data_IF_147982097229
#
_entry.id   IF_147982097229
#
_cell.length_a   1.000
_cell.length_b   1.000
_cell.length_c   1.000
_cell.angle_alpha   90.00
_cell.angle_beta   90.00
_cell.angle_gamma   90.00
#
_symmetry.space_group_name_H-M   'P 1'
#
loop_
_entity.id
_entity.type
_entity.pdbx_description
1 polymer ?
#
# COMPACT_ATOMS: atom_id res chain seq x y z
N UNK A 1 25.57 29.74 70.60
CA UNK A 1 26.63 29.21 71.50
C UNK A 1 25.44 27.83 72.47
N UNK A 2 26.37 26.68 72.92
CA UNK A 2 26.08 25.83 73.64
C UNK A 2 26.09 24.84 72.97
N UNK A 3 26.25 23.36 72.11
CA UNK A 3 26.93 22.89 73.45
C UNK A 3 25.68 21.69 73.64
N UNK A 4 25.41 20.72 73.56
CA UNK A 4 24.89 19.71 74.42
C UNK A 4 25.09 18.37 73.66
N UNK A 5 25.58 16.84 74.55
CA UNK A 5 25.58 15.99 74.55
C UNK A 5 24.49 14.66 74.61
N UNK A 6 24.10 14.02 74.13
CA UNK A 6 23.52 13.02 74.55
C UNK A 6 22.34 11.83 74.32
N UNK A 7 23.08 10.55 73.02
CA UNK A 7 22.96 9.49 73.99
C UNK A 7 21.69 8.62 73.87
N UNK A 8 21.95 7.50 73.18
CA UNK A 8 20.65 6.46 73.10
C UNK A 8 19.26 6.48 72.30
N UNK A 9 18.51 5.89 71.44
CA UNK A 9 18.14 4.98 71.62
C UNK A 9 18.18 3.85 69.96
N UNK A 10 17.98 2.69 70.62
CA UNK A 10 18.20 1.78 69.35
C UNK A 10 17.08 1.49 68.47
N UNK A 11 16.98 1.84 67.46
CA UNK A 11 15.94 1.52 66.42
C UNK A 11 15.99 0.11 65.71
N UNK A 12 15.59 -0.93 65.88
CA UNK A 12 14.91 -1.97 64.64
C UNK A 12 14.10 -1.50 64.11
N UNK A 13 15.15 -1.49 62.60
CA UNK A 13 14.75 -0.62 61.23
C UNK A 13 14.80 -2.10 60.03
N UNK A 14 13.58 -2.85 59.88
CA UNK A 14 13.11 -3.89 58.64
C UNK A 14 14.24 -3.10 57.23
N UNK A 15 14.79 -4.80 57.04
CA UNK A 15 15.41 -4.39 55.56
C UNK A 15 14.95 -3.89 54.73
N UNK A 16 14.63 -2.99 54.13
CA UNK A 16 13.23 -3.06 53.10
C UNK A 16 14.94 -2.96 51.64
N UNK A 17 14.89 -4.22 51.02
CA UNK A 17 15.33 -4.04 49.73
C UNK A 17 14.94 -3.54 48.61
N UNK A 18 15.21 -2.05 48.56
CA UNK A 18 15.36 -1.78 47.46
C UNK A 18 16.35 -1.66 46.43
N UNK A 19 16.01 -2.38 45.74
CA UNK A 19 16.88 -2.59 44.36
C UNK A 19 17.05 -1.08 43.51
N UNK A 20 17.67 -0.21 43.62
CA UNK A 20 17.87 1.28 42.92
C UNK A 20 18.30 0.52 41.09
N UNK A 21 16.97 0.43 40.91
CA UNK A 21 17.03 0.94 39.22
C UNK A 21 17.69 2.06 38.90
N UNK A 22 18.77 2.05 38.28
CA UNK A 22 19.38 3.35 38.15
C UNK A 22 18.67 3.24 36.49
N UNK A 23 18.28 4.38 36.13
CA UNK A 23 17.98 4.62 34.71
C UNK A 23 18.92 5.59 34.44
N UNK A 24 19.34 4.46 33.69
CA UNK A 24 20.25 4.97 32.13
C UNK A 24 19.02 5.71 31.36
N UNK A 25 19.20 7.12 31.26
CA UNK A 25 18.59 8.17 30.44
C UNK A 25 19.42 7.62 28.66
N UNK A 26 18.83 6.47 28.16
CA UNK A 26 18.89 6.26 26.63
C UNK A 26 18.44 7.31 25.83
N UNK A 27 18.81 8.23 25.29
CA UNK A 27 18.17 9.22 24.30
C UNK A 27 17.95 8.13 23.48
N UNK A 28 16.55 8.13 22.94
CA UNK A 28 16.07 7.41 22.07
C UNK A 28 17.07 7.95 21.11
N UNK A 29 17.60 6.98 20.22
CA UNK A 29 18.06 6.98 18.56
C UNK A 29 16.92 7.13 17.94
N UNK A 30 16.58 8.31 17.39
CA UNK A 30 15.32 8.81 16.46
C UNK A 30 15.75 8.39 15.14
N UNK A 31 16.10 7.17 15.02
CA UNK A 31 16.20 6.69 13.53
C UNK A 31 14.60 6.73 13.33
N UNK A 32 14.13 8.10 11.91
CA UNK A 32 13.69 8.51 11.42
C UNK A 32 13.02 7.34 10.70
N UNK A 33 11.96 6.74 11.04
CA UNK A 33 11.13 5.70 10.14
C UNK A 33 10.04 6.62 9.34
N UNK A 34 11.28 7.55 8.66
CA UNK A 34 11.11 8.13 6.84
C UNK A 34 9.75 7.21 6.61
N UNK A 35 8.49 7.55 6.89
CA UNK A 35 7.13 6.99 6.18
C UNK A 35 7.81 7.20 4.51
N UNK A 36 7.88 6.57 3.93
CA UNK A 36 7.98 6.07 2.28
C UNK A 36 6.27 6.72 2.12
N UNK A 37 5.83 7.90 1.19
CA UNK A 37 4.56 7.44 1.20
C UNK A 37 4.48 5.97 0.04
N UNK A 38 3.15 5.70 0.46
CA UNK A 38 3.01 4.44 -0.73
C UNK A 38 2.90 4.50 -2.16
N UNK A 39 3.60 3.72 -2.84
CA UNK A 39 3.58 4.26 -4.41
C UNK A 39 2.40 4.49 -5.12
N UNK A 40 2.46 5.20 -6.01
CA UNK A 40 1.56 5.20 -6.86
C UNK A 40 1.65 4.31 -8.15
N UNK A 41 0.73 3.57 -8.59
CA UNK A 41 1.05 2.46 -9.57
C UNK A 41 0.46 2.86 -10.74
N UNK A 42 0.82 3.18 -11.84
CA UNK A 42 0.36 3.42 -13.58
C UNK A 42 0.70 2.53 -14.21
N UNK A 43 -0.07 1.73 -14.86
CA UNK A 43 0.55 0.39 -16.37
C UNK A 43 -0.27 1.06 -18.02
N UNK A 44 0.48 -0.06 -18.36
CA UNK A 44 -0.10 -0.24 -19.78
C UNK A 44 -0.43 -1.60 -20.26
N UNK A 45 -1.81 -2.03 -20.72
CA UNK A 45 -1.75 -3.17 -20.86
C UNK A 45 -1.72 -3.34 -22.65
N UNK A 46 -1.64 -4.63 -23.06
CA UNK A 46 -1.31 -5.36 -24.69
C UNK A 46 -2.93 -5.19 -25.04
N UNK A 47 -3.56 -5.10 -24.18
CA UNK A 47 -5.07 -5.39 -25.15
C UNK A 47 -6.01 -3.99 -23.67
N UNK A 48 -7.41 -3.41 -24.14
CA UNK A 48 -8.03 -3.09 -23.74
C UNK A 48 -9.17 -3.61 -22.22
N UNK A 49 -8.52 -4.05 -21.49
CA UNK A 49 -8.92 -4.40 -20.05
C UNK A 49 -9.35 -3.36 -19.03
N UNK A 50 -9.73 -1.93 -19.52
CA UNK A 50 -10.15 -0.81 -18.38
C UNK A 50 -11.56 -1.72 -17.60
N UNK A 51 -12.51 -2.24 -18.07
CA UNK A 51 -13.42 -2.60 -17.77
C UNK A 51 -13.22 -3.76 -16.79
N UNK A 52 -12.35 -4.66 -17.35
CA UNK A 52 -12.51 -6.17 -16.55
C UNK A 52 -11.59 -6.06 -15.22
N UNK A 53 -12.40 -6.88 -14.80
CA UNK A 53 -12.09 -7.33 -13.09
C UNK A 53 -10.65 -7.76 -13.02
N UNK A 54 -9.64 -7.13 -12.45
CA UNK A 54 -8.38 -7.12 -11.78
C UNK A 54 -8.43 -8.55 -10.67
N UNK A 55 -7.76 -9.25 -10.47
CA UNK A 55 -7.33 -10.15 -9.56
C UNK A 55 -6.13 -10.82 -9.49
N UNK A 56 -4.99 -11.09 -8.45
CA UNK A 56 -4.07 -11.53 -8.49
C UNK A 56 -3.96 -12.82 -7.89
N UNK A 57 -2.94 -13.62 -8.54
CA UNK A 57 -2.51 -15.31 -8.57
C UNK A 57 -1.82 -15.59 -7.78
N UNK A 58 -1.32 -16.33 -7.71
CA UNK A 58 0.20 -17.25 -7.18
C UNK A 58 1.30 -16.77 -7.89
N UNK A 59 2.47 -17.16 -7.75
CA UNK A 59 3.55 -17.65 -8.66
C UNK A 59 3.25 -18.47 -9.69
N UNK A 60 2.45 -19.52 -9.46
CA UNK A 60 2.62 -20.41 -10.50
C UNK A 60 1.12 -20.48 -11.03
N UNK A 61 0.26 -18.98 -11.01
CA UNK A 61 -0.74 -18.93 -11.61
C UNK A 61 -2.30 -19.79 -11.29
N UNK A 62 -1.80 -20.73 -10.23
CA UNK A 62 -2.78 -21.56 -9.77
C UNK A 62 -4.08 -21.48 -8.64
N UNK A 63 -3.76 -20.46 -8.13
CA UNK A 63 -4.33 -20.32 -6.96
C UNK A 63 -4.70 -18.25 -6.72
N UNK A 64 -5.67 -18.15 -6.36
CA UNK A 64 -6.23 -16.82 -6.72
C UNK A 64 -6.15 -15.87 -4.97
N UNK A 65 -4.96 -15.27 -4.70
CA UNK A 65 -4.31 -14.88 -3.75
C UNK A 65 -5.34 -13.45 -3.25
N UNK A 66 -5.78 -12.43 -4.38
CA UNK A 66 -6.25 -11.30 -3.58
C UNK A 66 -7.51 -10.88 -5.28
N UNK A 67 -8.63 -10.41 -4.94
CA UNK A 67 -9.48 -10.66 -5.93
C UNK A 67 -10.58 -9.46 -5.14
N UNK A 68 -11.05 -8.19 -5.64
CA UNK A 68 -12.06 -7.39 -5.08
C UNK A 68 -13.48 -8.13 -4.55
N UNK A 69 -14.20 -7.38 -3.39
CA UNK A 69 -15.25 -7.14 -2.85
C UNK A 69 -15.92 -6.56 -4.41
N UNK A 70 -17.71 -6.78 -4.56
CA UNK A 70 -17.95 -5.76 -4.90
C UNK A 70 -18.49 -4.31 -5.16
N UNK A 71 -18.36 -4.11 -3.61
CA UNK A 71 -18.22 -2.73 -3.38
C UNK A 71 -16.96 -2.18 -3.46
N UNK A 72 -15.96 -2.50 -3.83
CA UNK A 72 -14.55 -2.28 -3.78
C UNK A 72 -14.29 -1.88 -5.42
N UNK A 73 -15.88 -2.27 -6.66
CA UNK A 73 -15.41 -1.54 -7.74
C UNK A 73 -16.53 -0.54 -7.73
N UNK A 74 -17.18 -0.06 -6.44
CA UNK A 74 -17.76 1.08 -6.65
C UNK A 74 -17.40 2.76 -5.91
N UNK A 75 -17.92 3.72 -6.07
CA UNK A 75 -17.95 4.62 -5.59
C UNK A 75 -18.89 4.62 -4.59
N UNK A 76 -18.60 5.56 -3.40
CA UNK A 76 -20.41 5.42 -3.41
C UNK A 76 -21.55 6.31 -3.28
N UNK A 77 -21.07 7.12 -4.82
CA UNK A 77 -22.37 7.26 -5.58
C UNK A 77 -23.04 6.27 -6.36
N UNK A 78 -22.70 4.86 -6.22
CA UNK A 78 -22.69 3.55 -7.32
C UNK A 78 -22.33 3.51 -8.11
N UNK A 79 -21.63 4.28 -8.79
CA UNK A 79 -20.10 4.58 -10.08
C UNK A 79 -19.28 3.68 -10.37
N UNK A 80 -18.80 3.24 -11.28
CA UNK A 80 -18.03 1.70 -10.68
C UNK A 80 -16.32 2.99 -11.32
N UNK A 81 -15.56 2.44 -10.14
CA UNK A 81 -13.97 2.81 -10.02
C UNK A 81 -12.99 2.43 -11.10
N UNK A 82 -13.32 2.27 -12.19
CA UNK A 82 -12.45 2.36 -13.64
C UNK A 82 -11.20 3.33 -13.35
N UNK A 83 -10.07 2.66 -14.22
CA UNK A 83 -8.97 3.36 -13.80
C UNK A 83 -9.05 4.73 -14.75
N UNK A 84 -8.37 5.73 -14.26
CA UNK A 84 -8.04 7.11 -14.92
C UNK A 84 -7.21 6.83 -16.22
N UNK A 85 -7.80 7.45 -17.80
CA UNK A 85 -6.66 7.68 -18.69
C UNK A 85 -5.57 8.23 -18.94
N UNK A 86 -4.44 8.03 -18.65
CA UNK A 86 -3.52 8.97 -19.14
C UNK A 86 -2.63 9.32 -20.14
N UNK A 87 -1.78 9.96 -20.52
CA UNK A 87 -0.89 10.18 -21.96
C UNK A 87 -0.37 8.86 -21.99
N UNK A 88 -0.14 8.64 -23.76
CA UNK A 88 0.38 7.41 -24.12
C UNK A 88 -0.67 6.15 -23.81
N UNK A 89 -1.54 6.15 -23.34
CA UNK A 89 -2.18 4.99 -23.23
C UNK A 89 -1.98 4.49 -21.57
N UNK A 90 -0.96 5.10 -20.76
CA UNK A 90 -1.16 4.77 -19.75
C UNK A 90 -2.18 4.81 -18.75
N UNK A 91 -2.15 3.87 -17.84
CA UNK A 91 -3.66 3.66 -17.16
C UNK A 91 -3.47 4.32 -15.39
N UNK A 92 -3.99 5.02 -14.41
CA UNK A 92 -3.42 5.05 -13.20
C UNK A 92 -4.74 3.93 -12.59
N UNK A 93 -3.74 3.63 -11.23
CA UNK A 93 -4.30 2.76 -11.21
C UNK A 93 -5.61 2.82 -9.67
N UNK A 94 -6.31 2.23 -9.65
CA UNK A 94 -7.67 2.88 -8.30
C UNK A 94 -7.85 1.06 -7.55
N UNK A 95 -7.35 0.06 -8.20
CA UNK A 95 -7.76 -0.97 -7.57
C UNK A 95 -6.70 -1.55 -6.75
N UNK A 96 -5.33 -1.80 -7.18
CA UNK A 96 -4.23 -2.54 -6.38
C UNK A 96 -3.81 -3.09 -7.06
N UNK A 97 -3.44 -2.88 -8.60
CA UNK A 97 -2.74 -3.68 -9.88
C UNK A 97 -1.03 -3.56 -9.42
N UNK A 98 -0.83 -4.52 -9.46
CA UNK A 98 0.75 -5.37 -9.18
C UNK A 98 1.26 -6.75 -10.38
N UNK A 99 2.24 -6.92 -10.55
CA UNK A 99 3.00 -7.87 -10.90
C UNK A 99 2.41 -9.03 -11.31
N UNK A 100 1.58 -9.70 -10.53
CA UNK A 100 0.74 -11.03 -10.68
C UNK A 100 -0.35 -10.41 -10.78
N UNK A 101 -0.53 -8.85 -11.08
CA UNK A 101 -2.46 -9.41 -11.55
C UNK A 101 -2.62 -9.80 -12.70
N UNK A 102 -4.08 -10.39 -12.75
CA UNK A 102 -4.77 -10.56 -14.56
C UNK A 102 -6.37 -9.70 -14.21
N UNK A 103 -6.61 -10.20 -15.37
CA UNK A 103 -7.84 -9.87 -15.82
C UNK A 103 -8.94 -10.70 -15.85
N UNK A 104 -10.33 -10.99 -15.19
CA UNK A 104 -11.31 -11.45 -16.00
C UNK A 104 -11.69 -11.41 -17.14
N UNK A 105 -12.27 -12.01 -18.07
CA UNK A 105 -12.88 -11.46 -19.16
C UNK A 105 -14.48 -11.00 -18.69
N UNK A 106 -14.80 -11.26 -17.07
CA UNK A 106 -16.06 -10.41 -16.88
C UNK A 106 -15.49 -8.96 -16.72
N UNK A 107 -16.45 -8.14 -17.08
CA UNK A 107 -17.09 -6.79 -17.01
C UNK A 107 -17.20 -6.31 -15.06
N UNK A 108 -16.82 -5.10 -14.77
CA UNK A 108 -17.05 -4.87 -13.55
C UNK A 108 -18.57 -5.10 -12.96
N UNK A 109 -19.81 -4.91 -14.05
CA UNK A 109 -21.10 -4.80 -14.42
C UNK A 109 -21.14 -6.09 -14.30
N UNK A 110 -20.87 -7.07 -14.86
CA UNK A 110 -21.35 -8.58 -14.85
C UNK A 110 -20.49 -9.37 -13.71
N UNK A 111 -19.33 -8.89 -13.11
CA UNK A 111 -18.97 -9.56 -11.71
C UNK A 111 -20.03 -8.80 -10.39
N UNK A 112 -19.87 -7.56 -10.07
CA UNK A 112 -21.03 -6.98 -9.58
C UNK A 112 -22.42 -7.52 -9.50
N UNK A 113 -23.09 -8.10 -10.56
CA UNK A 113 -24.21 -8.19 -10.82
C UNK A 113 -24.61 -9.82 -10.54
N UNK A 114 -23.59 -10.46 -10.60
CA UNK A 114 -23.54 -12.04 -10.33
C UNK A 114 -22.08 -12.37 -9.64
N UNK A 115 -21.94 -11.87 -8.00
CA UNK A 115 -20.38 -12.14 -7.48
C UNK A 115 -20.27 -13.85 -7.69
N UNK A 116 -19.04 -14.64 -8.40
CA UNK A 116 -18.86 -16.19 -7.87
C UNK A 116 -17.74 -15.88 -7.04
N UNK A 117 -17.88 -17.01 -6.41
CA UNK A 117 -17.16 -17.51 -5.51
C UNK A 117 -15.61 -17.39 -6.37
N UNK A 118 -14.68 -17.09 -5.33
CA UNK A 118 -13.59 -17.00 -5.53
C UNK A 118 -12.43 -18.34 -5.85
N UNK A 119 -12.84 -19.69 -5.47
CA UNK A 119 -12.24 -20.12 -6.59
C UNK A 119 -12.86 -20.94 -8.01
N UNK A 120 -14.21 -20.14 -8.44
CA UNK A 120 -14.16 -20.36 -9.51
C UNK A 120 -14.02 -19.30 -10.71
N UNK A 121 -13.11 -18.45 -10.29
CA UNK A 121 -12.19 -16.69 -10.93
C UNK A 121 -11.66 -17.72 -12.18
N UNK A 122 -10.92 -18.32 -11.91
CA UNK A 122 -10.09 -18.98 -12.56
C UNK A 122 -9.91 -19.41 -14.19
N UNK A 123 -11.16 -19.99 -14.36
CA UNK A 123 -11.40 -20.06 -15.44
C UNK A 123 -12.06 -19.06 -16.45
N UNK A 124 -12.41 -17.98 -15.94
CA UNK A 124 -12.62 -16.25 -16.23
C UNK A 124 -11.49 -15.71 -16.44
N UNK A 125 -10.09 -16.09 -16.34
CA UNK A 125 -8.72 -15.20 -16.69
C UNK A 125 -8.47 -15.37 -18.53
N UNK A 126 -8.47 -14.34 -19.13
CA UNK A 126 -8.66 -14.20 -20.21
C UNK A 126 -7.28 -14.45 -21.05
N UNK A 127 -6.32 -13.34 -20.00
CA UNK A 127 -4.93 -13.63 -20.54
C UNK A 127 -3.81 -13.41 -19.28
N UNK A 128 -3.27 -14.41 -19.08
CA UNK A 128 -1.92 -14.80 -17.72
C UNK A 128 -0.63 -13.68 -17.85
N UNK A 129 -0.59 -13.20 -18.81
CA UNK A 129 0.46 -12.00 -18.87
C UNK A 129 0.04 -10.37 -19.50
N UNK A 130 -1.08 -9.57 -19.05
CA UNK A 130 -2.00 -8.57 -19.61
C UNK A 130 -1.15 -7.44 -19.77
N UNK A 131 0.14 -7.31 -19.58
CA UNK A 131 0.56 -5.74 -19.28
C UNK A 131 1.76 -5.74 -20.00
N UNK A 132 2.01 -4.86 -20.23
CA UNK A 132 3.24 -4.30 -21.38
C UNK A 132 4.16 -3.78 -20.20
N UNK A 133 3.65 -3.05 -19.13
CA UNK A 133 4.50 -2.40 -18.35
C UNK A 133 3.73 -1.83 -16.99
N UNK A 134 4.30 -1.78 -15.89
CA UNK A 134 4.18 -1.30 -14.86
C UNK A 134 4.61 -0.31 -13.84
N UNK A 135 4.38 0.47 -13.42
CA UNK A 135 5.11 1.62 -12.69
C UNK A 135 5.21 2.11 -11.38
N UNK A 136 5.48 1.89 -10.50
CA UNK A 136 5.45 2.57 -9.11
C UNK A 136 6.13 3.62 -9.26
N UNK A 137 5.84 4.66 -8.63
CA UNK A 137 5.73 6.32 -9.11
C UNK A 137 5.81 6.82 -7.33
N UNK A 138 6.82 7.72 -7.33
CA UNK A 138 6.73 8.14 -5.84
C UNK A 138 6.25 9.93 -5.84
N UNK A 139 5.80 10.28 -5.45
CA UNK A 139 4.91 11.91 -5.42
C UNK A 139 5.15 12.35 -4.08
N UNK A 140 5.51 13.55 -3.34
CA UNK A 140 4.98 13.95 -2.41
C UNK A 140 3.68 15.13 -2.72
N UNK A 141 3.01 14.77 -1.88
CA UNK A 141 1.29 14.93 -1.73
C UNK A 141 1.65 16.60 -1.79
N UNK A 142 2.29 17.57 -3.03
CA UNK A 142 3.07 19.20 -3.20
C UNK A 142 1.94 19.87 -3.89
N UNK A 143 0.62 19.93 -3.78
CA UNK A 143 -0.85 21.09 -4.68
C UNK A 143 -0.57 20.73 -6.09
N UNK A 144 0.27 20.06 -6.52
CA UNK A 144 -0.17 19.66 -8.20
C UNK A 144 -1.42 18.67 -8.04
N UNK A 145 -1.97 18.94 -9.73
CA UNK A 145 -2.86 16.89 -9.58
C UNK A 145 -2.05 16.18 -10.03
N UNK A 146 -2.01 15.07 -9.10
CA UNK A 146 -1.07 13.95 -9.77
C UNK A 146 -0.92 13.35 -10.92
N UNK A 147 -2.23 13.46 -11.43
CA UNK A 147 -2.64 13.44 -12.84
C UNK A 147 -1.74 14.17 -13.94
N UNK A 148 -1.76 15.41 -13.50
CA UNK A 148 -0.69 16.22 -14.38
C UNK A 148 1.06 15.62 -14.34
N UNK A 149 1.28 15.97 -13.15
CA UNK A 149 2.47 15.69 -13.00
C UNK A 149 3.27 14.45 -13.53
N UNK A 150 1.73 12.89 -13.56
CA UNK A 150 2.06 11.78 -14.34
C UNK A 150 2.04 12.32 -15.97
N UNK A 151 1.11 12.73 -16.17
CA UNK A 151 1.11 13.27 -17.79
C UNK A 151 2.14 13.79 -18.30
N UNK A 152 3.32 14.62 -17.61
CA UNK A 152 4.02 15.23 -17.75
C UNK A 152 4.94 14.85 -18.23
N UNK A 153 5.28 13.42 -17.07
CA UNK A 153 6.55 12.46 -17.28
C UNK A 153 6.57 11.32 -18.18
N UNK A 154 4.92 11.26 -18.64
CA UNK A 154 4.81 10.19 -19.50
C UNK A 154 5.03 10.90 -21.22
N UNK A 155 4.73 12.12 -21.54
CA UNK A 155 5.01 12.53 -22.43
C UNK A 155 6.42 13.04 -22.58
N UNK A 156 7.07 13.42 -21.11
CA UNK A 156 9.06 13.79 -21.49
C UNK A 156 9.31 12.54 -21.98
N UNK A 157 9.14 11.23 -21.74
CA UNK A 157 9.75 9.79 -21.57
C UNK A 157 10.52 10.23 -20.53
N UNK A 158 10.10 10.39 -19.20
CA UNK A 158 11.01 10.64 -17.85
C UNK A 158 10.30 10.10 -16.57
N UNK A 159 9.68 9.18 -17.04
CA UNK A 159 8.97 8.44 -15.81
C UNK A 159 10.24 7.78 -14.63
N UNK A 160 11.12 7.34 -15.61
CA UNK A 160 12.24 7.01 -14.23
C UNK A 160 13.11 7.63 -13.64
N UNK A 161 12.60 9.30 -13.49
CA UNK A 161 13.17 10.52 -13.17
C UNK A 161 12.52 10.10 -11.44
N UNK A 162 11.08 9.28 -11.75
CA UNK A 162 9.89 9.37 -10.43
C UNK A 162 9.40 8.14 -10.34
N UNK A 163 9.69 7.06 -11.00
CA UNK A 163 8.81 5.88 -11.00
C UNK A 163 10.16 5.03 -10.97
N UNK A 164 9.45 3.66 -10.77
CA UNK A 164 10.36 2.33 -10.90
C UNK A 164 9.54 1.60 -12.17
N UNK A 165 9.87 1.03 -13.04
CA UNK A 165 9.21 -0.49 -13.71
C UNK A 165 9.81 -1.15 -12.89
N UNK A 166 8.10 -2.28 -12.64
CA UNK A 166 8.36 -3.19 -12.06
C UNK A 166 7.88 -4.51 -13.06
N UNK A 167 7.23 -4.11 -14.17
CA UNK A 167 7.10 -5.20 -15.07
C UNK A 167 6.86 -4.30 -16.59
#
# INVERSE_FOLDING_TARGET
MKNFLGSTIIILSLIWQGCKVTQQSGKPNSDQFAMRPAPVVIYKTKRDYRKHVPIMVSEDGKHVISYPHPSDLRFADGSFRYPLSLSKGYLFDRKGIGPRTVFLSLSYEEYVSNPSDPSALLPYISDEDPFEEIWHCYFKTNGETLTDSLNYLIEAHQLDKRCKKIK
#
